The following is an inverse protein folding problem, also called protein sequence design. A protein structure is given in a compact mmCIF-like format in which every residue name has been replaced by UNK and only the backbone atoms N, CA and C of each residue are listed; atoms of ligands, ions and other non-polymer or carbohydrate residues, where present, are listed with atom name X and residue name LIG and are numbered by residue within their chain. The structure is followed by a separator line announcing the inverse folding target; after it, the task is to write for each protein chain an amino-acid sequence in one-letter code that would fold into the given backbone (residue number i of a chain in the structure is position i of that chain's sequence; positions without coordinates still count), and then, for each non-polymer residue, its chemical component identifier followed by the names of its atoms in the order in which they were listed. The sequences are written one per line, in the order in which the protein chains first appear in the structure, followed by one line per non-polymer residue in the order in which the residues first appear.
data_IF_657610511014
#
_entry.id   IF_657610511014
#
_cell.length_a   1.000
_cell.length_b   1.000
_cell.length_c   1.000
_cell.angle_alpha   90.00
_cell.angle_beta   90.00
_cell.angle_gamma   90.00
#
_symmetry.space_group_name_H-M   'P 1'
#
loop_
_entity.id
_entity.type
_entity.pdbx_description
1 polymer ?
#
# COMPACT_ATOMS: atom_id res chain seq x y z
N UNK A 1 -7.37 -4.74 -4.09
CA UNK A 1 -6.89 -3.66 -3.40
C UNK A 1 -8.19 -2.87 -2.77
N UNK A 2 -9.52 -2.68 -3.23
CA UNK A 2 -10.68 -2.25 -2.38
C UNK A 2 -10.90 -2.59 -0.88
N UNK A 3 -10.81 -3.32 -0.07
CA UNK A 3 -10.79 -3.90 0.90
C UNK A 3 -9.25 -3.51 1.81
N UNK A 4 -7.85 -3.53 1.28
CA UNK A 4 -7.30 -2.58 1.67
C UNK A 4 -6.96 -1.31 1.60
N UNK A 5 -8.01 0.20 0.64
CA UNK A 5 -7.94 1.02 0.94
C UNK A 5 -8.74 1.27 1.98
N UNK A 6 -10.05 0.35 1.84
CA UNK A 6 -11.03 0.49 3.15
C UNK A 6 -10.28 0.54 4.90
N UNK A 7 -9.41 -0.54 4.76
CA UNK A 7 -8.47 -0.27 6.35
C UNK A 7 -7.68 0.45 6.31
N UNK A 8 -6.65 1.13 5.21
CA UNK A 8 -6.56 2.08 5.32
C UNK A 8 -6.99 3.35 5.48
N UNK A 9 -8.18 3.90 5.02
CA UNK A 9 -9.33 5.06 5.45
C UNK A 9 -9.31 4.96 7.04
N UNK A 10 -10.21 3.86 7.28
CA UNK A 10 -10.26 3.66 8.48
C UNK A 10 -9.59 3.27 9.91
N UNK A 11 -8.35 2.78 9.24
CA UNK A 11 -7.03 3.32 10.41
C UNK A 11 -6.32 4.09 10.40
N UNK A 12 -6.49 4.91 9.54
CA UNK A 12 -4.95 5.99 9.44
C UNK A 12 -6.64 7.48 9.27
N UNK A 13 -7.72 7.55 9.39
CA UNK A 13 -8.36 8.69 9.58
C UNK A 13 -7.59 9.27 11.04
N UNK A 14 -7.80 10.65 11.19
CA UNK A 14 -7.86 11.11 12.25
C UNK A 14 -5.93 11.26 12.63
N UNK A 15 -5.35 10.93 11.86
CA UNK A 15 -3.73 11.08 11.83
C UNK A 15 -3.20 12.04 11.31
N UNK A 16 -2.07 12.97 11.28
CA UNK A 16 -1.18 13.76 11.04
C UNK A 16 -1.28 13.71 9.63
N UNK A 17 -1.01 14.87 9.19
CA UNK A 17 -0.72 14.80 7.14
C UNK A 17 0.49 14.45 6.66
N UNK A 18 0.98 13.56 7.31
CA UNK A 18 2.41 13.08 7.22
C UNK A 18 1.97 11.26 7.41
N UNK A 19 0.77 11.02 7.68
CA UNK A 19 0.44 9.76 8.23
C UNK A 19 -1.31 9.46 8.09
N UNK A 20 -1.73 10.42 7.02
CA UNK A 20 -3.05 10.44 7.13
C UNK A 20 -3.51 9.06 5.98
N UNK A 21 -4.59 8.93 5.44
CA UNK A 21 -5.07 8.25 4.47
C UNK A 21 -4.61 8.83 3.05
N UNK A 22 -4.66 9.80 2.81
CA UNK A 22 -4.50 10.82 1.87
C UNK A 22 -3.22 10.69 1.29
N UNK A 23 -1.99 10.83 2.44
CA UNK A 23 -0.90 10.35 1.99
C UNK A 23 -0.52 9.32 1.62
N UNK A 24 -1.12 7.78 2.22
CA UNK A 24 -0.72 6.80 2.06
C UNK A 24 -1.67 6.32 0.40
N UNK A 25 -2.50 6.75 0.27
CA UNK A 25 -2.97 6.52 -1.28
C UNK A 25 -2.50 7.18 -2.52
N UNK A 26 -1.52 8.46 -2.04
CA UNK A 26 -0.59 9.15 -2.78
C UNK A 26 0.21 8.15 -2.83
N UNK A 27 1.59 7.37 -2.19
CA UNK A 27 2.24 6.69 -1.99
C UNK A 27 1.98 5.70 -3.35
N UNK A 28 0.90 5.08 -2.63
CA UNK A 28 0.02 3.74 -3.41
C UNK A 28 0.18 4.07 -5.34
N UNK A 29 -0.42 5.22 -5.76
CA UNK A 29 -0.50 5.30 -6.82
C UNK A 29 0.89 6.18 -7.51
N UNK A 30 2.01 6.42 -6.45
CA UNK A 30 3.60 6.76 -6.73
C UNK A 30 3.93 5.34 -7.64
N UNK A 31 4.01 4.48 -6.53
CA UNK A 31 4.47 2.74 -6.36
C UNK A 31 4.06 2.09 -7.57
N UNK A 32 2.40 2.49 -8.04
CA UNK A 32 1.83 1.54 -9.07
C UNK A 32 2.28 2.44 -10.52
N UNK A 33 2.55 3.76 -10.37
CA UNK A 33 2.94 4.46 -11.48
C UNK A 33 4.70 3.92 -12.01
N UNK A 34 5.55 3.42 -11.12
CA UNK A 34 6.83 3.40 -10.95
C UNK A 34 6.77 1.60 -11.51
N UNK A 35 6.10 0.92 -10.65
CA UNK A 35 6.01 -0.49 -11.24
C UNK A 35 5.32 -0.87 -12.79
N UNK A 36 4.52 -0.04 -13.38
CA UNK A 36 4.21 0.07 -14.65
C UNK A 36 5.50 0.57 -15.47
N UNK A 37 6.21 1.47 -15.07
CA UNK A 37 7.22 2.17 -15.64
C UNK A 37 8.39 0.79 -16.03
N UNK A 38 9.03 0.18 -14.76
CA UNK A 38 9.71 -0.63 -14.70
C UNK A 38 9.36 -2.24 -14.62
N UNK A 39 7.79 -2.24 -15.15
CA UNK A 39 7.50 -3.63 -15.92
C UNK A 39 7.12 -4.56 -14.70
N UNK A 40 7.24 -4.24 -13.60
CA UNK A 40 6.98 -4.88 -12.32
C UNK A 40 5.59 -5.32 -12.88
N UNK A 41 5.00 -6.57 -12.22
CA UNK A 41 3.92 -7.22 -12.15
C UNK A 41 3.24 -7.32 -10.83
N UNK A 42 2.57 -7.73 -10.25
CA UNK A 42 2.14 -8.37 -9.08
C UNK A 42 2.09 -9.99 -9.31
N UNK A 43 3.21 -10.61 -8.60
CA UNK A 43 3.21 -12.05 -8.24
C UNK A 43 2.38 -12.87 -7.78
N UNK A 44 2.25 -13.76 -8.95
CA UNK A 44 0.55 -14.68 -8.92
C UNK A 44 0.73 -15.17 -7.29
N UNK A 45 1.83 -15.11 -6.53
CA UNK A 45 1.95 -16.26 -5.02
C UNK A 45 2.93 -14.98 -4.26
N UNK A 46 2.44 -14.70 -3.42
CA UNK A 46 2.57 -13.61 -2.17
C UNK A 46 3.43 -15.01 -1.46
N UNK A 47 4.94 -15.17 -1.21
CA UNK A 47 5.84 -15.85 0.10
C UNK A 47 5.59 -14.94 1.47
N UNK A 48 5.09 -15.77 2.47
CA UNK A 48 5.30 -15.58 3.58
C UNK A 48 6.22 -15.82 4.62
N UNK A 49 7.09 -15.10 4.96
CA UNK A 49 8.49 -15.24 5.85
C UNK A 49 8.09 -14.79 6.93
N UNK A 50 8.01 -15.89 7.52
CA UNK A 50 8.40 -16.03 9.19
C UNK A 50 9.35 -16.01 10.00
N UNK A 51 10.01 -15.00 10.12
CA UNK A 51 11.34 -14.68 10.87
C UNK A 51 10.93 -15.29 12.25
N UNK A 52 11.88 -16.35 12.86
CA UNK A 52 11.61 -16.57 14.15
C UNK A 52 12.11 -15.82 15.61
N UNK A 53 11.60 -15.91 16.27
CA UNK A 53 11.91 -15.08 17.21
C UNK A 53 13.38 -14.84 18.40
#
# INVERSE_FOLDING_TARGET
VRCAEQLVEREMSGRDASHDAAHALRVRDLALSLAAEQGVSSPDRLLIVTTPR
#
